data_IF_709742492190
#
_entry.id   IF_709742492190
#
_cell.length_a   1.000
_cell.length_b   1.000
_cell.length_c   1.000
_cell.angle_alpha   90.00
_cell.angle_beta   90.00
_cell.angle_gamma   90.00
#
_symmetry.space_group_name_H-M   'P 1'
#
loop_
_entity.id
_entity.type
_entity.pdbx_description
1 polymer ?
#
# COMPACT_ATOMS: atom_id res chain seq x y z
N UNK A 1 -11.26 -10.27 -18.08
CA UNK A 1 -11.42 -9.14 -17.95
C UNK A 1 -9.85 -9.59 -17.16
N UNK A 2 -9.04 -8.45 -17.81
CA UNK A 2 -7.27 -8.80 -16.93
C UNK A 2 -7.34 -8.32 -16.00
N UNK A 3 -7.75 -8.48 -14.55
CA UNK A 3 -7.04 -8.36 -13.14
C UNK A 3 -5.58 -7.40 -13.45
N UNK A 4 -5.68 -6.10 -12.80
CA UNK A 4 -4.56 -5.25 -13.15
C UNK A 4 -3.66 -5.46 -12.11
N UNK A 5 -2.80 -6.59 -12.04
CA UNK A 5 -1.69 -7.16 -10.91
C UNK A 5 -1.60 -6.13 -9.68
N UNK A 6 -0.92 -4.98 -10.54
CA UNK A 6 -0.94 -3.92 -9.85
C UNK A 6 -1.66 -3.04 -8.81
N UNK A 7 -3.04 -2.88 -10.06
CA UNK A 7 -4.14 -2.61 -8.86
C UNK A 7 -4.52 -3.03 -7.86
N UNK A 8 -4.85 -4.33 -8.04
CA UNK A 8 -4.93 -5.29 -6.78
C UNK A 8 -3.64 -5.21 -5.30
N UNK A 9 -2.39 -5.39 -6.33
CA UNK A 9 -1.59 -5.00 -5.09
C UNK A 9 -1.71 -3.72 -4.17
N UNK A 10 -2.03 -2.60 -4.69
CA UNK A 10 -2.01 -1.39 -4.43
C UNK A 10 -3.02 -0.91 -3.40
N UNK A 11 -3.92 -2.02 -3.98
CA UNK A 11 -5.71 -1.87 -2.71
C UNK A 11 -5.24 -2.82 -1.79
N UNK A 12 -4.45 -3.80 -1.79
CA UNK A 12 -4.41 -4.73 -0.85
C UNK A 12 -3.03 -3.57 0.33
N UNK A 13 -2.01 -3.18 0.09
CA UNK A 13 -1.21 -2.48 0.63
C UNK A 13 -1.42 -1.08 0.85
N UNK A 14 -3.13 -0.65 0.84
CA UNK A 14 -3.78 0.65 1.26
C UNK A 14 -4.55 -0.13 2.46
N UNK A 15 -5.29 -1.34 2.31
CA UNK A 15 -6.26 -1.91 3.73
C UNK A 15 -5.04 -2.50 4.15
N UNK A 16 -3.87 -2.45 4.32
CA UNK A 16 -3.17 -3.14 5.39
C UNK A 16 -2.83 -1.91 5.73
N UNK A 17 -2.05 -1.00 5.45
CA UNK A 17 -1.71 0.43 6.12
C UNK A 17 -3.13 0.65 6.52
N UNK A 18 -3.84 0.38 6.76
CA UNK A 18 -5.58 1.50 7.62
C UNK A 18 -5.61 0.25 8.29
N UNK A 19 -5.29 -0.88 8.05
CA UNK A 19 -5.51 -1.63 9.57
C UNK A 19 -4.42 -1.76 10.59
N UNK A 20 -3.06 -1.46 10.03
CA UNK A 20 -2.10 -1.37 11.16
C UNK A 20 -2.19 0.30 11.64
N UNK A 21 -2.43 1.39 11.53
CA UNK A 21 -2.94 2.47 11.19
C UNK A 21 -4.08 2.42 12.37
N UNK A 22 -4.92 1.63 12.53
CA UNK A 22 -5.73 1.41 13.40
C UNK A 22 -5.62 0.59 14.92
N UNK A 23 -4.09 -0.21 14.53
CA UNK A 23 -4.08 -0.61 15.78
C UNK A 23 -3.06 -0.59 16.10
N UNK A 24 -3.31 -0.03 17.45
CA UNK A 24 -2.38 1.21 18.62
C UNK A 24 -0.84 0.17 18.83
N UNK A 25 -0.35 -1.29 18.19
CA UNK A 25 0.43 -1.32 18.66
C UNK A 25 1.35 -1.96 16.80
N UNK A 26 1.14 -1.04 15.82
CA UNK A 26 1.53 -0.57 14.50
C UNK A 26 3.50 -0.06 14.57
N UNK A 27 4.39 -1.11 14.37
CA UNK A 27 5.71 -0.44 14.37
C UNK A 27 5.70 0.74 12.98
N UNK A 28 6.06 1.92 13.92
CA UNK A 28 6.35 2.83 12.54
C UNK A 28 7.14 2.79 11.41
N UNK A 29 8.26 1.76 11.91
CA UNK A 29 9.22 1.05 10.52
C UNK A 29 8.44 0.96 9.98
N UNK A 30 7.33 -0.68 9.68
CA UNK A 30 6.76 -1.06 8.71
C UNK A 30 5.75 -0.43 7.81
N UNK A 31 4.95 0.78 8.78
CA UNK A 31 4.25 1.23 8.22
C UNK A 31 4.89 2.94 7.70
N UNK A 32 6.04 2.93 7.58
CA UNK A 32 6.84 3.61 6.46
C UNK A 32 7.20 2.75 5.41
N UNK A 33 7.41 1.79 5.48
CA UNK A 33 8.04 1.30 4.93
C UNK A 33 7.12 0.41 3.50
N UNK A 34 5.48 0.22 3.89
CA UNK A 34 4.19 -0.11 3.24
C UNK A 34 3.65 1.49 2.48
N UNK A 35 4.22 2.64 3.24
CA UNK A 35 3.97 3.82 2.42
C UNK A 35 4.65 4.17 1.63
N UNK A 36 6.47 3.91 1.65
CA UNK A 36 6.89 3.75 0.10
C UNK A 36 7.04 2.91 -1.13
N UNK A 37 6.47 1.75 -0.28
CA UNK A 37 5.93 0.24 -1.64
C UNK A 37 4.63 0.65 -2.47
N UNK A 38 3.82 1.38 -1.14
CA UNK A 38 2.43 2.15 -1.89
C UNK A 38 2.69 3.24 -3.10
N UNK A 39 3.81 4.29 -2.62
CA UNK A 39 4.51 5.23 -3.59
C UNK A 39 4.78 4.83 -4.65
N UNK A 40 5.61 3.85 -4.70
CA UNK A 40 6.14 3.39 -5.94
C UNK A 40 5.27 2.21 -6.68
N UNK A 41 4.29 1.45 -6.49
CA UNK A 41 2.87 1.22 -7.24
C UNK A 41 2.10 2.26 -7.84
N UNK A 42 2.20 3.54 -6.87
CA UNK A 42 1.48 4.53 -7.44
C UNK A 42 2.30 5.06 -8.84
N UNK A 43 3.25 5.19 -8.96
CA UNK A 43 4.50 5.63 -9.91
C UNK A 43 4.55 4.43 -11.03
N UNK A 44 3.93 3.21 -10.73
CA UNK A 44 4.60 2.12 -12.24
C UNK A 44 2.87 2.36 -12.65
N UNK A 45 2.24 2.47 -12.26
CA UNK A 45 0.47 2.65 -12.73
C UNK A 45 0.55 3.99 -13.24
N UNK A 46 1.87 4.80 -13.31
CA UNK A 46 1.62 6.48 -13.73
C UNK A 46 0.79 7.58 -13.22
N UNK A 47 -0.24 7.10 -12.23
CA UNK A 47 -1.45 7.74 -12.36
C UNK A 47 -0.81 8.56 -10.87
N UNK A 48 -0.58 9.94 -11.61
CA UNK A 48 0.00 11.56 -10.88
C UNK A 48 -0.89 11.88 -9.83
#
# INVERSE_FOLDING_TARGET
MSVNQIETQLEAITITIAHLEKSESCDPKVLEELKKERSRLLKELNVH
#
